data_IF_309239443807
#
_entry.id   IF_309239443807
#
_cell.length_a   1.000
_cell.length_b   1.000
_cell.length_c   1.000
_cell.angle_alpha   90.00
_cell.angle_beta   90.00
_cell.angle_gamma   90.00
#
_symmetry.space_group_name_H-M   'P 1'
#
loop_
_entity.id
_entity.type
_entity.pdbx_description
1 polymer ?
#
# COMPACT_ATOMS: atom_id res chain seq x y z
N UNK A 1 15.24 -4.47 63.20
CA UNK A 1 13.55 -5.16 62.21
C UNK A 1 14.31 -6.34 61.34
N UNK A 2 15.89 -6.35 60.51
CA UNK A 2 15.82 -6.74 59.82
C UNK A 2 16.08 -8.64 59.80
N UNK A 3 16.19 -8.39 61.70
CA UNK A 3 16.19 -10.08 62.35
C UNK A 3 14.65 -10.84 62.51
N UNK A 4 13.58 -9.97 61.96
CA UNK A 4 12.13 -10.32 62.45
C UNK A 4 12.09 -10.72 61.04
N UNK A 5 12.11 -10.27 59.83
CA UNK A 5 11.48 -10.39 58.73
C UNK A 5 12.37 -12.03 58.02
N UNK A 6 11.71 -12.95 57.96
CA UNK A 6 12.31 -14.49 57.96
C UNK A 6 12.34 -14.23 56.37
N UNK A 7 13.55 -15.19 55.89
CA UNK A 7 14.25 -14.91 54.60
C UNK A 7 13.83 -14.73 53.36
N UNK A 8 13.91 -13.34 52.87
CA UNK A 8 13.95 -12.91 51.55
C UNK A 8 15.57 -12.93 51.57
N UNK A 9 15.41 -12.72 49.40
CA UNK A 9 16.76 -12.36 49.29
C UNK A 9 17.39 -11.09 49.62
N UNK A 10 16.16 -10.00 49.95
CA UNK A 10 16.78 -8.78 49.78
C UNK A 10 17.45 -8.57 51.25
N UNK A 11 16.42 -8.76 52.59
CA UNK A 11 17.13 -9.39 53.81
C UNK A 11 18.56 -9.79 53.98
N UNK A 12 18.93 -10.72 52.99
CA UNK A 12 20.08 -11.41 52.99
C UNK A 12 21.00 -10.85 52.72
N UNK A 13 20.65 -10.00 51.56
CA UNK A 13 22.22 -8.68 50.78
C UNK A 13 21.67 -7.95 52.06
N UNK A 14 21.02 -7.27 52.59
CA UNK A 14 21.21 -6.51 53.58
C UNK A 14 22.07 -6.53 54.48
N UNK A 15 22.05 -7.79 54.90
CA UNK A 15 23.16 -8.43 55.87
C UNK A 15 24.19 -8.40 55.67
N UNK A 16 24.19 -8.80 54.33
CA UNK A 16 25.71 -9.15 53.65
C UNK A 16 26.67 -7.66 53.50
N UNK A 17 25.56 -6.77 53.33
CA UNK A 17 26.39 -5.30 53.29
C UNK A 17 26.42 -4.41 54.79
N UNK A 18 26.13 -5.64 55.72
CA UNK A 18 26.46 -4.81 57.19
C UNK A 18 24.74 -3.76 57.45
N UNK A 19 23.97 -3.41 56.96
CA UNK A 19 22.68 -2.77 56.77
C UNK A 19 22.31 -3.09 57.81
N UNK A 20 21.90 -2.23 59.15
CA UNK A 20 21.04 -2.40 59.84
C UNK A 20 19.78 -1.92 60.31
N UNK A 21 19.14 -1.08 59.28
CA UNK A 21 18.16 -0.52 59.03
C UNK A 21 17.99 -0.21 57.64
N UNK A 22 16.56 -0.26 57.29
CA UNK A 22 16.22 0.30 55.70
C UNK A 22 15.03 0.38 55.81
N UNK A 23 14.75 1.50 54.65
CA UNK A 23 13.28 2.62 54.07
C UNK A 23 13.37 2.09 52.77
N UNK A 24 11.81 1.36 52.48
CA UNK A 24 12.16 0.63 50.92
C UNK A 24 10.28 1.31 50.78
N UNK A 25 11.05 2.58 49.65
CA UNK A 25 9.51 3.79 49.39
C UNK A 25 9.28 3.30 47.70
N UNK A 26 8.12 2.95 47.56
CA UNK A 26 7.88 2.81 45.99
C UNK A 26 7.27 4.13 45.52
N UNK A 27 7.98 4.15 44.49
CA UNK A 27 8.13 5.73 43.45
C UNK A 27 6.88 5.27 42.49
N UNK A 28 5.82 6.32 42.79
CA UNK A 28 4.31 5.16 41.64
C UNK A 28 4.05 6.42 40.84
N UNK A 29 3.45 6.27 39.66
CA UNK A 29 2.90 7.11 39.10
C UNK A 29 1.68 6.68 38.02
N UNK A 30 0.63 7.43 38.10
CA UNK A 30 -0.80 7.11 37.88
C UNK A 30 -1.53 5.78 38.10
N UNK A 31 -0.77 5.10 39.20
CA UNK A 31 -0.61 3.63 39.59
C UNK A 31 -0.16 2.78 38.70
N UNK A 32 1.31 3.47 38.32
CA UNK A 32 2.38 2.38 37.46
C UNK A 32 3.54 2.51 38.64
N UNK A 33 3.90 1.58 38.94
CA UNK A 33 5.71 1.16 39.83
C UNK A 33 6.83 1.61 38.31
N UNK A 34 7.10 2.90 39.17
CA UNK A 34 8.35 3.22 38.31
C UNK A 34 9.63 2.74 39.17
N UNK A 35 9.57 2.55 40.18
CA UNK A 35 10.87 2.17 40.96
C UNK A 35 10.56 2.13 42.03
N UNK A 36 11.91 1.45 42.93
CA UNK A 36 11.70 1.59 44.49
C UNK A 36 13.03 2.77 44.95
N UNK A 37 12.72 3.39 45.86
CA UNK A 37 13.69 4.04 46.52
C UNK A 37 14.01 3.70 47.61
N UNK A 38 15.26 2.87 47.50
CA UNK A 38 16.09 1.95 48.84
C UNK A 38 17.22 2.76 49.31
N UNK A 39 16.56 3.11 51.22
CA UNK A 39 17.86 4.08 51.61
C UNK A 39 17.87 3.24 52.70
N UNK A 40 19.42 2.90 53.05
CA UNK A 40 20.53 1.83 53.71
C UNK A 40 21.00 2.43 55.25
N UNK A 41 20.92 1.75 55.75
CA UNK A 41 22.11 2.73 57.10
C UNK A 41 23.04 1.39 57.99
N UNK A 42 23.82 1.10 58.21
CA UNK A 42 24.72 0.64 59.22
C UNK A 42 24.22 0.67 60.53
N UNK A 43 23.85 1.53 60.77
CA UNK A 43 23.27 2.15 62.21
C UNK A 43 21.70 1.46 62.30
N UNK A 44 21.80 1.03 63.43
CA UNK A 44 20.06 0.36 64.30
C UNK A 44 19.45 1.09 64.27
N UNK A 45 18.06 1.40 63.91
CA UNK A 45 17.34 2.44 64.28
C UNK A 45 17.47 4.09 63.92
N UNK A 46 18.77 4.12 62.94
CA UNK A 46 18.58 5.32 61.90
C UNK A 46 17.67 5.64 61.26
N UNK A 47 17.36 4.75 60.41
CA UNK A 47 16.00 4.92 59.53
C UNK A 47 14.67 4.51 60.24
N UNK A 48 13.88 5.34 61.23
CA UNK A 48 12.76 5.22 61.59
C UNK A 48 11.44 5.95 60.69
N UNK A 49 10.26 6.08 61.89
CA UNK A 49 8.73 6.57 60.84
C UNK A 49 8.72 7.78 60.79
N UNK A 50 10.04 8.60 61.85
CA UNK A 50 9.83 9.75 61.01
C UNK A 50 10.91 10.66 60.03
N UNK A 51 11.39 9.44 59.73
CA UNK A 51 12.25 9.62 58.67
C UNK A 51 11.64 9.36 57.71
N UNK A 52 11.04 7.93 57.54
CA UNK A 52 9.62 8.12 56.21
C UNK A 52 8.67 9.21 55.89
N UNK A 53 8.48 9.65 57.36
CA UNK A 53 7.76 10.94 56.74
C UNK A 53 8.41 12.46 55.94
N UNK A 54 9.42 12.20 56.08
CA UNK A 54 10.34 13.20 55.00
C UNK A 54 10.87 12.62 53.86
N UNK A 55 11.22 11.12 54.07
CA UNK A 55 11.14 10.50 52.46
C UNK A 55 10.09 10.67 51.02
N UNK A 56 8.42 11.11 52.06
CA UNK A 56 7.53 11.27 51.27
C UNK A 56 7.72 12.72 50.29
N UNK A 57 8.30 13.79 51.30
CA UNK A 57 8.21 14.84 50.45
C UNK A 57 9.68 14.77 49.30
N UNK A 58 10.80 14.45 49.65
CA UNK A 58 11.86 13.85 48.69
C UNK A 58 11.28 13.32 47.47
N UNK A 59 10.28 12.16 47.87
CA UNK A 59 10.54 10.98 47.13
C UNK A 59 9.59 11.42 45.33
N UNK A 60 8.68 12.43 46.02
CA UNK A 60 7.89 13.44 44.37
C UNK A 60 9.19 14.41 44.11
N UNK A 61 10.09 14.77 44.70
CA UNK A 61 11.05 15.19 43.32
C UNK A 61 12.29 14.28 43.05
N UNK A 62 12.40 13.19 43.32
CA UNK A 62 13.11 12.09 42.95
C UNK A 62 11.79 11.74 41.47
N UNK A 63 10.41 11.07 41.74
CA UNK A 63 9.57 10.53 41.30
C UNK A 63 9.75 11.68 39.73
N UNK A 64 9.76 13.19 40.00
CA UNK A 64 9.40 13.95 38.88
C UNK A 64 10.85 13.92 37.96
N UNK A 65 12.18 13.82 39.01
CA UNK A 65 13.07 13.81 38.34
C UNK A 65 13.13 12.48 37.42
N UNK A 66 13.21 11.27 37.56
CA UNK A 66 13.09 9.96 36.52
C UNK A 66 12.05 10.09 35.79
N UNK A 67 10.62 10.75 35.71
CA UNK A 67 10.10 10.46 34.53
C UNK A 67 10.43 11.92 33.78
N UNK A 68 11.05 12.87 33.82
CA UNK A 68 11.70 14.02 33.12
C UNK A 68 12.86 12.71 32.54
N UNK A 69 13.19 12.38 32.86
CA UNK A 69 15.00 11.64 32.49
C UNK A 69 14.35 10.06 31.66
N UNK A 70 13.24 9.47 32.13
CA UNK A 70 12.91 8.39 31.23
C UNK A 70 12.29 9.32 29.99
N UNK A 71 11.60 10.65 29.76
CA UNK A 71 10.89 11.42 28.53
C UNK A 71 11.95 11.97 27.96
N UNK A 72 13.09 12.12 28.58
CA UNK A 72 14.38 12.79 27.76
C UNK A 72 15.00 11.57 26.91
N UNK A 73 15.42 10.33 27.85
CA UNK A 73 15.54 9.57 26.75
C UNK A 73 14.74 8.38 25.87
N UNK A 74 13.26 8.65 26.14
CA UNK A 74 12.29 8.23 25.13
C UNK A 74 12.81 9.15 23.62
N UNK A 75 13.05 10.38 24.14
CA UNK A 75 12.90 11.60 23.17
C UNK A 75 14.15 11.38 22.57
N UNK A 76 15.81 10.80 22.89
CA UNK A 76 16.36 10.54 22.11
C UNK A 76 16.27 9.35 21.51
N UNK A 77 15.76 8.29 21.80
CA UNK A 77 15.35 7.20 21.13
C UNK A 77 14.85 7.61 19.82
N UNK A 78 13.43 8.48 19.99
CA UNK A 78 12.61 9.10 18.68
C UNK A 78 13.42 10.02 17.88
N UNK A 79 14.44 10.30 18.67
CA UNK A 79 15.25 11.23 17.58
C UNK A 79 15.84 10.71 16.92
N UNK A 80 17.32 9.86 17.61
CA UNK A 80 17.56 8.70 16.41
C UNK A 80 16.91 8.03 15.55
N UNK A 81 15.94 7.52 15.55
CA UNK A 81 15.02 6.45 14.71
C UNK A 81 14.06 7.93 13.89
N UNK A 82 13.89 8.72 14.03
CA UNK A 82 13.90 9.78 13.18
C UNK A 82 15.27 10.37 11.84
N UNK A 83 15.95 10.49 12.30
CA UNK A 83 17.30 10.73 11.65
C UNK A 83 17.70 9.71 10.85
N UNK A 84 17.84 8.76 11.33
CA UNK A 84 17.71 7.38 10.66
C UNK A 84 16.67 6.84 9.58
N UNK A 85 15.64 7.00 9.69
CA UNK A 85 15.02 6.00 9.18
C UNK A 85 13.40 7.06 8.84
N UNK A 86 13.00 6.54 7.72
CA UNK A 86 11.85 7.13 7.21
C UNK A 86 10.53 6.49 8.39
N UNK A 87 9.43 6.87 7.94
CA UNK A 87 7.85 6.44 8.89
C UNK A 87 8.47 4.75 9.11
N UNK A 88 8.04 4.31 10.26
CA UNK A 88 7.92 3.35 10.84
C UNK A 88 6.43 2.28 10.81
N UNK A 89 6.04 1.06 10.08
CA UNK A 89 4.71 0.91 10.43
C UNK A 89 4.77 -0.02 12.03
N UNK A 90 3.67 0.82 12.21
CA UNK A 90 3.44 0.42 14.11
C UNK A 90 3.80 -1.30 14.51
N UNK A 91 3.80 -2.43 13.55
CA UNK A 91 3.92 -3.49 13.82
C UNK A 91 5.05 -4.08 14.02
N UNK A 92 6.19 -3.33 13.22
CA UNK A 92 7.86 -3.58 13.28
C UNK A 92 8.44 -2.81 14.70
N UNK A 93 8.20 -1.04 14.75
CA UNK A 93 8.12 -0.39 15.66
C UNK A 93 9.29 -0.53 16.48
N UNK A 94 8.71 -2.23 17.09
CA UNK A 94 9.47 -2.69 18.83
C UNK A 94 11.34 -2.83 18.48
N UNK A 95 11.38 -3.68 17.24
CA UNK A 95 12.91 -3.52 16.74
C UNK A 95 13.21 -2.60 16.15
N UNK A 96 12.88 -1.30 16.07
CA UNK A 96 14.03 0.06 15.76
C UNK A 96 13.74 0.49 17.06
N UNK A 97 12.87 0.25 18.24
CA UNK A 97 13.40 0.67 19.34
C UNK A 97 14.55 0.29 20.26
N UNK A 98 14.19 -1.22 20.12
CA UNK A 98 15.55 -1.91 20.39
C UNK A 98 16.74 -1.76 19.91
N UNK A 99 16.96 -1.27 18.46
CA UNK A 99 18.21 -1.11 17.84
C UNK A 99 18.84 -0.01 18.61
N UNK A 100 17.64 1.32 18.60
CA UNK A 100 18.13 2.85 19.16
C UNK A 100 18.49 2.77 20.49
N UNK A 101 17.85 1.99 21.27
CA UNK A 101 18.46 1.86 22.83
C UNK A 101 19.70 0.99 22.67
N UNK A 102 19.83 0.08 21.70
CA UNK A 102 21.64 -0.55 21.83
C UNK A 102 22.25 0.95 21.69
N UNK A 103 22.22 0.81 20.06
CA UNK A 103 23.36 2.59 19.65
C UNK A 103 23.04 3.30 21.11
N UNK A 104 22.50 3.50 21.64
CA UNK A 104 22.92 4.46 22.41
C UNK A 104 23.34 4.36 23.65
N UNK A 105 23.04 3.31 24.37
CA UNK A 105 23.82 2.79 25.49
C UNK A 105 25.26 2.65 24.92
N UNK A 106 25.60 2.21 23.77
CA UNK A 106 26.65 1.70 23.26
C UNK A 106 27.68 2.85 23.02
N UNK A 107 27.36 4.29 23.18
CA UNK A 107 27.33 5.70 22.75
C UNK A 107 27.95 6.04 23.79
N UNK A 108 27.29 5.77 25.25
CA UNK A 108 27.11 6.59 26.62
C UNK A 108 28.18 5.72 27.18
N UNK A 109 28.44 4.29 26.47
CA UNK A 109 29.88 3.67 27.12
C UNK A 109 31.36 4.22 26.02
N UNK A 110 31.17 5.24 25.37
CA UNK A 110 31.91 5.69 24.32
C UNK A 110 32.51 5.25 23.51
N UNK A 111 31.96 3.99 23.04
CA UNK A 111 31.94 3.25 22.19
C UNK A 111 31.46 3.56 20.50
N UNK A 112 31.71 4.29 19.13
CA UNK A 112 31.49 3.95 18.03
C UNK A 112 30.44 3.14 17.77
N UNK A 113 28.48 3.64 17.56
CA UNK A 113 27.76 2.31 17.24
C UNK A 113 26.89 3.75 16.27
N UNK A 114 26.42 2.81 14.89
CA UNK A 114 25.71 3.15 14.39
C UNK A 114 24.56 2.03 14.08
N UNK A 115 23.62 2.75 13.42
CA UNK A 115 21.90 2.14 13.50
C UNK A 115 22.92 1.30 12.22
N UNK A 116 22.28 -0.22 12.36
CA UNK A 116 22.23 -1.53 11.65
C UNK A 116 21.09 -1.83 11.10
N UNK A 117 21.20 -2.48 9.58
CA UNK A 117 20.30 -2.95 9.02
C UNK A 117 19.18 -4.18 9.91
N UNK A 118 18.01 -3.80 9.91
CA UNK A 118 16.99 -4.38 10.50
C UNK A 118 16.47 -5.92 9.74
N UNK A 119 16.83 -6.70 10.15
CA UNK A 119 16.48 -8.27 9.49
C UNK A 119 14.97 -8.94 10.07
N UNK A 120 14.28 -9.72 9.28
CA UNK A 120 12.93 -10.12 10.05
C UNK A 120 12.84 -11.19 8.99
N UNK A 121 13.36 -12.56 9.87
CA UNK A 121 13.37 -14.08 9.11
C UNK A 121 11.89 -14.68 9.59
N UNK A 122 12.07 -16.32 8.08
CA UNK A 122 10.61 -16.49 8.72
C UNK A 122 9.39 -15.93 8.56
N UNK A 123 9.23 -14.91 8.02
CA UNK A 123 7.85 -14.11 7.33
C UNK A 123 7.36 -14.78 6.03
N UNK A 124 5.82 -15.04 6.07
CA UNK A 124 5.20 -15.60 5.25
C UNK A 124 4.66 -14.08 4.35
N UNK A 125 4.90 -14.06 3.29
CA UNK A 125 4.77 -12.85 2.25
C UNK A 125 2.94 -13.27 1.83
N UNK A 126 1.69 -12.34 1.52
CA UNK A 126 0.88 -12.20 1.18
C UNK A 126 1.25 -10.88 0.17
N UNK A 127 0.82 -11.40 -1.09
CA UNK A 127 0.81 -10.15 -2.04
C UNK A 127 -0.98 -10.30 -2.40
N UNK A 128 -1.51 -9.37 -2.84
CA UNK A 128 -2.70 -9.14 -3.43
C UNK A 128 -2.27 -7.91 -4.76
N UNK A 129 -3.35 -7.80 -5.57
CA UNK A 129 -2.93 -6.76 -6.71
C UNK A 129 -4.68 -6.99 -7.35
N UNK A 130 -5.14 -5.53 -7.64
CA UNK A 130 -6.25 -5.35 -8.71
C UNK A 130 -5.77 -4.07 -9.49
N UNK A 131 -5.71 -4.20 -10.44
CA UNK A 131 -5.06 -3.34 -11.57
C UNK A 131 -6.50 -2.98 -12.73
N UNK A 132 -6.07 -2.18 -13.36
CA UNK A 132 -6.72 -1.60 -14.22
C UNK A 132 -6.85 -2.29 -15.66
N UNK A 133 -7.64 -3.75 -16.22
CA UNK A 133 -7.46 -4.13 -17.13
C UNK A 133 -7.27 -3.42 -18.61
N UNK A 134 -6.42 -3.55 -19.50
CA UNK A 134 -5.94 -2.93 -20.35
C UNK A 134 -5.64 -1.26 -20.29
N UNK A 135 -5.35 -0.98 -18.97
CA UNK A 135 -4.69 0.25 -18.85
C UNK A 135 -4.05 1.20 -20.20
N UNK A 136 -3.16 0.89 -21.06
CA UNK A 136 -2.58 1.64 -21.85
C UNK A 136 -3.79 1.63 -22.74
N UNK A 137 -4.40 0.28 -23.29
CA UNK A 137 -5.33 0.62 -24.77
C UNK A 137 -6.09 1.25 -24.08
N UNK A 138 -6.82 1.65 -22.69
CA UNK A 138 -7.76 2.69 -22.62
C UNK A 138 -7.20 3.90 -22.67
N UNK A 139 -5.95 4.43 -22.38
CA UNK A 139 -5.29 5.16 -22.23
C UNK A 139 -4.73 6.06 -23.77
N UNK A 140 -4.55 5.11 -24.69
CA UNK A 140 -4.48 4.98 -25.74
C UNK A 140 -5.98 5.49 -26.47
N UNK A 141 -6.46 5.30 -26.47
CA UNK A 141 -7.96 5.42 -26.85
C UNK A 141 -8.53 6.39 -26.56
N UNK A 142 -8.36 7.23 -25.11
CA UNK A 142 -8.86 8.72 -24.83
C UNK A 142 -8.22 9.61 -25.72
N UNK A 143 -6.34 9.42 -25.63
CA UNK A 143 -5.49 10.08 -26.50
C UNK A 143 -5.96 10.29 -27.86
N UNK A 144 -6.53 8.89 -28.28
CA UNK A 144 -7.11 8.80 -30.00
C UNK A 144 -8.28 10.40 -30.25
N UNK A 145 -9.19 9.79 -28.65
CA UNK A 145 -9.97 10.74 -28.98
C UNK A 145 -10.56 11.97 -28.92
N UNK A 146 -9.06 12.36 -27.99
CA UNK A 146 -8.34 13.74 -28.24
C UNK A 146 -8.29 14.60 -29.33
N UNK A 147 -7.30 13.51 -30.00
CA UNK A 147 -6.46 14.10 -31.46
C UNK A 147 -7.72 14.08 -32.21
N UNK A 148 -8.76 12.75 -32.54
CA UNK A 148 -9.71 12.90 -33.95
C UNK A 148 -10.52 14.40 -33.41
N UNK A 149 -10.88 14.57 -32.15
CA UNK A 149 -11.87 15.84 -32.17
C UNK A 149 -11.10 17.16 -31.82
N UNK A 150 -9.76 17.19 -31.61
CA UNK A 150 -9.18 18.44 -32.34
C UNK A 150 -9.08 18.50 -33.67
N UNK A 151 -8.60 17.64 -34.55
CA UNK A 151 -8.38 17.64 -36.05
C UNK A 151 -9.85 18.07 -36.39
N UNK A 152 -10.53 17.02 -36.40
CA UNK A 152 -12.45 17.37 -36.99
C UNK A 152 -12.43 19.00 -36.55
N UNK A 153 -12.59 19.64 -35.63
CA UNK A 153 -12.47 20.53 -35.32
C UNK A 153 -11.62 21.89 -35.99
N UNK A 154 -10.39 21.76 -36.12
CA UNK A 154 -9.73 22.26 -37.06
C UNK A 154 -9.59 21.83 -38.61
N UNK A 155 -10.45 20.83 -39.21
CA UNK A 155 -10.83 20.78 -40.51
C UNK A 155 -12.14 21.78 -40.58
N UNK A 156 -13.05 22.06 -39.47
CA UNK A 156 -14.39 22.28 -39.77
C UNK A 156 -13.70 23.77 -40.06
N UNK A 157 -13.11 24.45 -39.39
CA UNK A 157 -12.34 25.70 -39.39
C UNK A 157 -11.60 26.28 -40.77
N UNK A 158 -11.10 25.09 -40.95
CA UNK A 158 -10.41 25.52 -42.41
C UNK A 158 -11.45 24.93 -43.72
N UNK A 159 -12.26 24.56 -43.36
CA UNK A 159 -13.31 24.19 -44.15
C UNK A 159 -14.52 25.01 -44.81
N UNK A 160 -14.37 26.20 -43.45
CA UNK A 160 -15.20 27.45 -43.60
C UNK A 160 -14.51 28.75 -43.78
N UNK A 161 -13.49 28.57 -43.68
CA UNK A 161 -11.97 29.72 -43.75
C UNK A 161 -12.26 29.39 -45.33
N UNK A 162 -12.05 28.19 -45.81
CA UNK A 162 -12.28 27.90 -47.62
C UNK A 162 -13.24 28.81 -48.33
N UNK A 163 -14.80 28.39 -47.45
CA UNK A 163 -15.37 28.66 -47.81
C UNK A 163 -15.81 30.57 -48.16
N UNK A 164 -15.30 31.39 -47.39
CA UNK A 164 -15.22 32.91 -47.24
C UNK A 164 -13.87 33.20 -47.89
N UNK A 165 -12.47 32.69 -47.80
CA UNK A 165 -11.36 32.91 -48.86
C UNK A 165 -11.03 31.63 -49.20
N UNK A 166 -10.57 31.09 -50.82
CA UNK A 166 -10.17 29.96 -51.28
C UNK A 166 -8.78 30.04 -51.47
N UNK A 167 -8.05 29.75 -50.29
CA UNK A 167 -6.53 30.00 -50.45
C UNK A 167 -6.32 28.06 -50.37
N UNK A 168 -5.45 28.05 -51.52
CA UNK A 168 -4.70 26.72 -51.20
C UNK A 168 -3.90 25.88 -50.61
N UNK A 169 -3.63 26.88 -49.09
CA UNK A 169 -2.91 26.02 -47.95
C UNK A 169 -3.77 25.72 -47.28
N UNK A 170 -5.11 25.99 -47.33
CA UNK A 170 -6.24 25.55 -46.21
C UNK A 170 -6.69 24.03 -47.36
N UNK A 171 -6.30 23.81 -48.52
CA UNK A 171 -6.82 22.68 -48.82
C UNK A 171 -5.78 21.19 -48.50
N UNK A 172 -4.73 22.17 -48.74
CA UNK A 172 -3.56 21.38 -48.23
C UNK A 172 -3.41 20.52 -46.99
N UNK A 173 -3.44 21.68 -45.68
CA UNK A 173 -3.83 21.38 -44.60
C UNK A 173 -5.43 20.35 -44.51
N UNK A 174 -5.83 20.60 -44.92
CA UNK A 174 -7.18 19.90 -44.39
C UNK A 174 -7.01 18.16 -45.42
N UNK A 175 -6.29 18.06 -46.61
CA UNK A 175 -5.82 17.36 -46.77
C UNK A 175 -4.64 16.06 -46.08
N UNK A 176 -4.15 17.13 -45.00
CA UNK A 176 -3.41 16.11 -44.30
C UNK A 176 -3.59 15.60 -42.93
N UNK A 177 -4.40 16.61 -42.41
CA UNK A 177 -5.98 15.93 -41.27
C UNK A 177 -6.67 14.96 -41.58
N UNK A 178 -7.02 14.87 -42.88
CA UNK A 178 -7.63 13.95 -43.11
C UNK A 178 -6.95 12.43 -43.52
N UNK A 179 -6.07 12.85 -43.92
CA UNK A 179 -4.52 11.40 -44.30
C UNK A 179 -4.47 10.97 -42.72
N UNK A 180 -3.85 12.01 -41.47
CA UNK A 180 -4.23 11.41 -40.14
C UNK A 180 -4.65 11.18 -39.69
N UNK A 181 -6.25 11.44 -39.91
CA UNK A 181 -7.64 10.93 -39.39
C UNK A 181 -7.89 9.31 -39.92
N UNK A 182 -7.53 9.23 -41.10
CA UNK A 182 -7.34 8.26 -41.38
C UNK A 182 -6.48 6.99 -41.39
N UNK A 183 -5.57 7.00 -41.02
CA UNK A 183 -4.18 6.87 -40.28
C UNK A 183 -4.80 6.55 -38.49
N UNK A 184 -5.30 7.20 -37.73
CA UNK A 184 -5.46 6.94 -36.23
C UNK A 184 -6.53 6.05 -36.87
N UNK A 185 -7.49 6.06 -37.35
CA UNK A 185 -8.77 5.05 -37.48
C UNK A 185 -8.20 3.88 -37.87
N UNK A 186 -6.99 3.46 -38.69
CA UNK A 186 -6.30 2.28 -39.51
C UNK A 186 -5.76 1.17 -38.39
N UNK A 187 -4.45 2.28 -37.58
CA UNK A 187 -3.40 1.90 -37.10
C UNK A 187 -3.72 2.31 -35.27
N UNK A 188 -4.49 2.96 -35.06
CA UNK A 188 -4.37 3.10 -33.70
C UNK A 188 -3.18 4.56 -33.29
N UNK A 189 -3.22 4.65 -32.31
CA UNK A 189 -2.54 5.77 -31.82
C UNK A 189 -0.67 5.48 -31.59
N UNK A 190 0.22 5.54 -31.51
CA UNK A 190 1.79 5.34 -30.96
C UNK A 190 2.36 6.81 -31.01
N UNK A 191 3.71 6.67 -30.26
CA UNK A 191 4.41 7.75 -30.43
C UNK A 191 4.75 8.64 -31.49
N UNK A 192 5.34 8.13 -32.35
CA UNK A 192 5.42 8.34 -34.15
C UNK A 192 4.32 9.01 -34.05
N UNK A 193 3.21 8.65 -34.34
CA UNK A 193 1.39 9.48 -34.77
C UNK A 193 1.46 10.24 -34.06
N UNK A 194 1.42 10.69 -32.66
CA UNK A 194 1.27 11.50 -31.65
C UNK A 194 2.34 12.81 -31.80
N UNK A 195 3.53 12.23 -32.27
CA UNK A 195 4.20 13.57 -32.50
C UNK A 195 4.05 14.23 -33.90
N UNK A 196 3.22 13.35 -35.10
CA UNK A 196 3.53 14.11 -36.72
C UNK A 196 2.18 15.14 -35.79
N UNK A 197 0.85 14.03 -35.60
CA UNK A 197 0.24 15.46 -35.06
C UNK A 197 0.67 16.82 -34.27
N UNK A 198 0.99 16.61 -33.21
CA UNK A 198 1.48 18.07 -32.49
C UNK A 198 2.43 18.72 -33.62
N UNK A 199 3.17 18.06 -34.08
CA UNK A 199 4.16 18.96 -35.13
C UNK A 199 3.13 19.79 -36.49
N UNK A 200 2.39 18.97 -36.60
CA UNK A 200 1.15 19.64 -37.78
C UNK A 200 0.59 20.78 -36.88
N UNK A 201 0.01 20.72 -35.39
CA UNK A 201 -1.08 21.04 -35.19
C UNK A 201 0.22 22.52 -34.37
N UNK A 202 1.40 22.37 -33.89
CA UNK A 202 2.19 23.59 -33.52
C UNK A 202 2.53 24.28 -34.78
N UNK A 203 3.38 23.64 -35.67
CA UNK A 203 3.94 24.29 -36.33
C UNK A 203 3.41 24.67 -37.89
N UNK A 204 1.86 24.31 -38.21
CA UNK A 204 1.63 24.71 -39.49
C UNK A 204 0.01 25.14 -38.71
N UNK A 205 -0.64 24.80 -38.37
CA UNK A 205 -2.00 25.04 -37.67
C UNK A 205 -2.22 26.27 -36.83
N UNK A 206 -1.33 26.26 -36.05
CA UNK A 206 -1.48 27.24 -34.39
C UNK A 206 -1.26 28.47 -35.14
N UNK A 207 0.19 28.81 -35.95
CA UNK A 207 0.63 30.30 -36.70
C UNK A 207 -0.34 30.85 -37.51
N UNK A 208 -1.12 29.92 -38.11
CA UNK A 208 -2.54 31.00 -39.17
C UNK A 208 -3.79 30.84 -38.15
N UNK A 209 -4.12 30.11 -37.13
CA UNK A 209 -5.32 30.38 -36.37
C UNK A 209 -6.09 31.61 -36.61
N UNK A 210 -5.19 33.05 -36.02
CA UNK A 210 -4.95 34.33 -35.84
C UNK A 210 -5.90 34.82 -37.32
N UNK A 211 -5.24 34.68 -38.59
CA UNK A 211 -5.14 35.03 -39.42
C UNK A 211 -6.81 35.03 -40.13
N UNK A 212 -7.02 33.48 -39.99
CA UNK A 212 -8.43 32.68 -40.02
C UNK A 212 -9.72 33.25 -39.32
N UNK A 213 -9.06 33.62 -37.80
CA UNK A 213 -10.13 34.20 -37.01
C UNK A 213 -10.51 35.55 -37.84
N UNK A 214 -9.61 36.28 -38.25
CA UNK A 214 -10.12 37.73 -38.92
C UNK A 214 -10.98 37.53 -39.58
N UNK A 215 -10.97 36.75 -40.45
CA UNK A 215 -12.12 36.62 -41.72
C UNK A 215 -13.11 36.57 -41.72
N UNK A 216 -13.84 36.72 -40.67
CA UNK A 216 -15.18 36.32 -40.12
C UNK A 216 -15.68 36.37 -38.85
N UNK A 217 -16.68 37.35 -38.10
CA UNK A 217 -16.97 37.03 -37.23
C UNK A 217 -17.40 35.62 -36.50
N UNK A 218 -17.57 34.89 -37.74
CA UNK A 218 -18.17 33.35 -37.30
C UNK A 218 -16.53 32.65 -37.22
N UNK A 219 -16.01 32.55 -38.10
CA UNK A 219 -14.76 32.05 -37.82
C UNK A 219 -13.47 32.34 -36.57
N UNK A 220 -13.99 33.96 -36.28
CA UNK A 220 -13.46 34.62 -35.07
C UNK A 220 -13.92 33.84 -33.52
N UNK A 221 -15.36 33.63 -33.69
CA UNK A 221 -15.97 32.43 -32.66
C UNK A 221 -15.66 31.02 -32.90
N UNK A 222 -15.54 30.47 -33.85
CA UNK A 222 -14.76 29.12 -34.25
C UNK A 222 -13.64 29.15 -33.27
N UNK A 223 -12.10 29.79 -33.97
CA UNK A 223 -11.08 30.22 -33.70
C UNK A 223 -11.06 30.00 -31.84
N UNK A 224 -11.59 31.29 -31.66
CA UNK A 224 -11.77 31.63 -29.87
C UNK A 224 -11.97 30.36 -29.11
N UNK A 225 -13.08 29.22 -29.58
CA UNK A 225 -13.75 28.10 -28.91
C UNK A 225 -12.66 27.16 -28.95
N UNK A 226 -12.06 27.01 -30.18
CA UNK A 226 -11.18 26.20 -30.15
C UNK A 226 -9.96 26.50 -29.19
N UNK A 227 -9.51 28.06 -28.96
CA UNK A 227 -8.24 28.28 -28.66
C UNK A 227 -8.71 28.27 -26.91
N UNK A 228 -9.83 28.48 -26.58
CA UNK A 228 -10.12 27.93 -24.99
C UNK A 228 -9.90 26.48 -25.11
N UNK A 229 -10.27 25.74 -25.86
CA UNK A 229 -10.22 24.41 -25.23
C UNK A 229 -8.47 24.09 -25.14
N UNK A 230 -7.79 24.68 -25.62
CA UNK A 230 -6.42 24.15 -25.81
C UNK A 230 -5.81 24.92 -24.66
N UNK A 231 -6.27 26.22 -23.61
CA UNK A 231 -5.71 26.85 -22.86
C UNK A 231 -4.82 26.14 -21.71
N UNK A 232 -5.61 25.10 -21.56
CA UNK A 232 -4.60 24.52 -19.85
C UNK A 232 -3.96 23.36 -20.37
N UNK A 233 -3.48 23.31 -21.78
CA UNK A 233 -3.22 21.90 -21.81
C UNK A 233 -1.78 22.02 -23.45
N UNK A 234 -1.14 22.82 -23.17
CA UNK A 234 -0.19 22.66 -23.55
C UNK A 234 -0.29 22.91 -25.32
N UNK A 235 -1.51 22.61 -25.46
CA UNK A 235 -1.97 23.46 -26.94
C UNK A 235 -2.89 21.97 -27.53
N UNK A 236 -3.36 20.99 -26.94
CA UNK A 236 -3.71 19.76 -26.96
C UNK A 236 -5.20 19.64 -26.81
N UNK A 237 -5.86 19.33 -27.33
CA UNK A 237 -7.71 19.17 -26.19
C UNK A 237 -7.15 17.73 -25.35
N UNK A 238 -7.61 18.07 -23.92
CA UNK A 238 -6.83 16.54 -23.07
C UNK A 238 -8.44 16.09 -22.14
N UNK A 239 -9.69 16.44 -23.10
CA UNK A 239 -10.82 16.10 -21.98
C UNK A 239 -11.21 14.72 -22.07
N UNK A 240 -11.05 13.48 -22.76
CA UNK A 240 -11.28 12.13 -22.65
C UNK A 240 -9.81 11.82 -21.57
N UNK A 241 -8.77 12.52 -21.63
CA UNK A 241 -7.80 12.07 -21.01
C UNK A 241 -7.76 12.30 -19.82
N UNK A 242 -8.34 13.72 -19.37
CA UNK A 242 -8.48 14.25 -18.21
C UNK A 242 -10.16 13.33 -17.51
N UNK A 243 -10.65 12.73 -18.21
CA UNK A 243 -11.73 12.07 -17.94
C UNK A 243 -11.60 10.58 -17.10
N UNK A 244 -10.23 10.12 -18.03
CA UNK A 244 -9.84 8.92 -17.94
C UNK A 244 -8.79 8.81 -16.63
N UNK A 245 -8.14 9.43 -16.21
CA UNK A 245 -6.91 9.40 -15.30
C UNK A 245 -7.87 10.28 -14.05
N UNK A 246 -9.06 11.62 -14.01
CA UNK A 246 -9.85 11.20 -12.95
C UNK A 246 -10.40 10.35 -12.77
N UNK A 247 -10.60 9.43 -13.49
CA UNK A 247 -11.76 7.73 -12.94
C UNK A 247 -10.57 7.26 -12.15
N UNK A 248 -9.46 7.01 -12.80
CA UNK A 248 -8.49 6.11 -12.24
C UNK A 248 -8.34 6.61 -11.08
N UNK A 249 -7.93 7.63 -10.93
CA UNK A 249 -7.43 8.03 -9.50
C UNK A 249 -8.75 8.22 -8.57
N UNK A 250 -10.09 8.14 -8.87
CA UNK A 250 -10.87 8.33 -7.75
C UNK A 250 -11.07 6.71 -7.58
N UNK A 251 -11.27 5.60 -8.58
CA UNK A 251 -11.04 4.37 -8.28
C UNK A 251 -9.98 4.03 -7.53
N UNK A 252 -8.75 4.17 -7.62
CA UNK A 252 -7.58 4.24 -6.93
C UNK A 252 -7.77 4.74 -5.41
N UNK A 253 -8.07 6.10 -5.19
CA UNK A 253 -8.41 6.37 -4.12
C UNK A 253 -9.61 5.55 -3.25
N UNK A 254 -10.79 5.73 -3.44
CA UNK A 254 -11.67 4.73 -3.01
C UNK A 254 -11.10 3.54 -2.32
N UNK A 255 -10.09 2.59 -3.54
CA UNK A 255 -10.21 1.28 -2.97
C UNK A 255 -9.03 1.00 -2.08
N UNK A 256 -8.28 2.14 -2.41
CA UNK A 256 -7.13 2.25 -1.31
C UNK A 256 -7.59 2.39 0.35
N UNK A 257 -8.69 3.61 0.29
CA UNK A 257 -8.77 3.66 1.26
C UNK A 257 -9.82 2.72 2.36
N UNK A 258 -10.19 1.55 1.70
CA UNK A 258 -11.17 0.63 1.94
C UNK A 258 -10.23 -0.05 2.23
N UNK A 259 -9.01 -0.80 1.72
CA UNK A 259 -7.82 -1.61 2.17
C UNK A 259 -7.25 -1.35 3.42
N UNK A 260 -6.68 -0.15 3.56
CA UNK A 260 -6.30 0.69 4.55
C UNK A 260 -7.18 0.95 6.00
N UNK A 261 -8.84 0.82 5.50
CA UNK A 261 -9.46 0.32 6.80
C UNK A 261 -9.73 -0.91 6.77
N UNK A 262 -10.03 -2.15 6.04
CA UNK A 262 -9.82 -3.06 6.61
C UNK A 262 -8.58 -4.21 7.02
N UNK A 263 -7.37 -3.28 6.74
CA UNK A 263 -5.87 -3.57 7.10
C UNK A 263 -5.83 -3.03 8.64
N UNK A 264 -6.70 -2.19 8.99
CA UNK A 264 -6.44 -1.65 10.27
C UNK A 264 -7.08 -2.89 11.56
N UNK A 265 -8.16 -3.12 10.88
CA UNK A 265 -8.96 -4.43 11.75
C UNK A 265 -7.73 -5.44 12.01
N UNK A 266 -7.75 -5.94 10.42
CA UNK A 266 -6.41 -7.02 10.28
C UNK A 266 -5.74 -7.15 11.73
N UNK A 267 -4.63 -5.79 11.72
CA UNK A 267 -3.92 -5.76 12.59
C UNK A 267 -4.04 -6.04 14.36
N UNK A 268 -5.32 -5.98 14.63
CA UNK A 268 -5.88 -6.50 15.80
C UNK A 268 -6.18 -7.92 16.07
N UNK A 269 -5.80 -8.79 14.94
CA UNK A 269 -6.04 -9.93 15.31
C UNK A 269 -4.79 -10.74 15.59
N UNK A 270 -3.36 -10.22 14.42
CA UNK A 270 -2.34 -10.58 14.64
C UNK A 270 -1.67 -9.23 13.61
N UNK A 271 -0.55 -8.72 15.01
CA UNK A 271 0.22 -7.69 14.21
C UNK A 271 0.97 -8.41 12.63
N UNK A 272 1.49 -7.35 11.95
CA UNK A 272 1.63 -8.06 10.76
C UNK A 272 2.61 -6.36 10.14
N UNK A 273 3.54 -6.31 9.12
CA UNK A 273 3.99 -5.78 8.42
C UNK A 273 3.01 -5.25 7.18
N UNK A 274 3.11 -4.44 6.88
CA UNK A 274 2.28 -3.97 5.83
C UNK A 274 2.35 -3.12 4.92
N UNK A 275 2.32 -2.82 3.20
CA UNK A 275 2.85 -2.11 2.58
C UNK A 275 1.46 -1.86 1.24
N UNK A 276 1.41 -0.74 0.90
CA UNK A 276 0.40 -0.54 -0.09
C UNK A 276 1.45 0.59 -0.76
N UNK A 277 1.04 0.22 -2.66
CA UNK A 277 1.41 1.17 -3.41
C UNK A 277 0.38 1.28 -4.49
N UNK A 278 0.52 2.18 -5.28
CA UNK A 278 -0.92 3.09 -6.02
C UNK A 278 0.78 2.62 -7.45
N UNK A 279 -0.11 2.23 -8.36
CA UNK A 279 0.24 1.96 -9.73
C UNK A 279 -1.09 2.38 -10.61
N UNK A 280 -0.88 1.21 -11.42
CA UNK A 280 -2.04 1.90 -12.76
C UNK A 280 -3.75 1.45 -11.58
N UNK A 281 -3.20 0.54 -10.39
CA UNK A 281 -4.28 -0.24 -9.79
C UNK A 281 -3.88 -0.25 -8.35
N UNK A 282 -4.21 -0.89 -7.10
CA UNK A 282 -3.88 -0.56 -5.80
C UNK A 282 -3.27 -2.68 -5.47
N UNK A 283 -1.65 -2.55 -5.36
CA UNK A 283 -1.43 -3.09 -4.63
C UNK A 283 -1.20 -3.47 -3.77
N UNK A 284 -0.57 -4.46 -2.73
CA UNK A 284 -0.44 -4.50 -1.22
C UNK A 284 0.74 -5.82 -0.99
N UNK A 285 1.29 -5.70 -0.06
CA UNK A 285 2.35 -6.71 0.87
C UNK A 285 1.88 -6.57 2.04
N UNK A 286 1.73 -8.16 2.45
CA UNK A 286 1.83 -8.20 4.05
C UNK A 286 3.13 -9.18 4.36
N UNK A 287 3.49 -8.92 5.63
CA UNK A 287 4.50 -9.97 5.58
C UNK A 287 4.19 -10.27 7.10
N UNK A 288 3.82 -11.49 7.81
CA UNK A 288 3.22 -12.15 8.98
C UNK A 288 4.10 -13.24 9.43
N UNK A 289 4.73 -13.19 10.48
CA UNK A 289 5.57 -14.04 11.54
C UNK A 289 5.84 -13.94 12.76
N UNK A 290 6.39 -15.37 13.22
CA UNK A 290 7.31 -14.63 14.33
C UNK A 290 8.24 -13.56 14.65
N UNK A 291 8.82 -12.91 13.81
CA UNK A 291 10.00 -12.11 13.60
C UNK A 291 9.07 -10.72 13.85
N UNK A 292 7.95 -10.63 13.07
CA UNK A 292 6.97 -9.19 13.32
C UNK A 292 6.83 -8.82 14.21
N UNK A 293 6.13 -9.41 15.02
CA UNK A 293 5.46 -9.56 16.72
C UNK A 293 6.08 -9.54 17.32
N UNK A 294 6.19 -8.54 18.56
CA UNK A 294 6.67 -9.41 20.13
C UNK A 294 5.53 -9.41 21.07
N UNK A 295 4.39 -8.86 21.14
CA UNK A 295 2.85 -8.69 21.58
C UNK A 295 2.55 -9.93 21.57
N UNK A 296 2.37 -11.13 20.47
CA UNK A 296 1.80 -12.50 20.79
C UNK A 296 2.26 -13.17 20.27
N UNK A 297 2.45 -14.30 20.78
CA UNK A 297 2.90 -15.59 19.73
C UNK A 297 2.13 -16.14 18.40
N UNK A 298 2.97 -16.20 17.89
CA UNK A 298 2.57 -16.57 16.10
C UNK A 298 2.19 -18.27 16.52
N UNK A 299 1.26 -18.04 15.75
CA UNK A 299 0.76 -19.42 15.19
C UNK A 299 0.34 -19.85 14.23
N UNK A 300 0.18 -20.57 13.47
CA UNK A 300 -0.24 -20.75 11.85
C UNK A 300 -2.41 -20.56 11.91
N UNK A 301 -2.38 -20.50 12.65
CA UNK A 301 -4.10 -20.22 12.59
C UNK A 301 -4.01 -18.39 11.99
N UNK A 302 -3.32 -17.66 12.37
CA UNK A 302 -3.23 -16.28 12.27
C UNK A 302 -3.24 -16.10 10.46
N UNK A 303 -1.77 -16.58 10.08
CA UNK A 303 -1.68 -17.23 8.48
C UNK A 303 -2.93 -17.62 7.69
N UNK A 304 -3.82 -18.78 7.98
CA UNK A 304 -4.83 -19.13 7.68
C UNK A 304 -5.71 -17.69 7.34
N UNK A 305 -6.19 -17.59 8.52
CA UNK A 305 -6.66 -16.30 9.22
C UNK A 305 -6.69 -15.20 7.67
N UNK A 306 -5.32 -14.68 7.92
CA UNK A 306 -4.80 -13.48 7.38
C UNK A 306 -5.16 -13.82 5.78
N UNK A 307 -4.94 -15.18 5.20
CA UNK A 307 -5.27 -15.49 3.75
C UNK A 307 -6.76 -15.50 3.13
N UNK A 308 -7.72 -16.00 4.32
CA UNK A 308 -9.00 -15.83 4.46
C UNK A 308 -9.64 -14.19 4.10
N UNK A 309 -8.97 -13.73 5.06
CA UNK A 309 -9.37 -12.11 5.31
C UNK A 309 -8.94 -11.46 3.75
N UNK A 310 -7.56 -11.98 3.37
CA UNK A 310 -7.17 -11.20 1.83
C UNK A 310 -7.79 -11.59 0.98
N UNK A 311 -8.44 -12.70 0.68
CA UNK A 311 -9.80 -13.21 -0.27
C UNK A 311 -10.67 -12.18 -0.08
N UNK A 312 -11.48 -12.27 0.86
CA UNK A 312 -12.17 -11.10 1.25
C UNK A 312 -11.80 -9.99 0.80
N UNK A 313 -11.15 -9.55 1.15
CA UNK A 313 -10.83 -8.14 1.26
C UNK A 313 -10.56 -7.63 -0.57
N UNK A 314 -10.05 -8.66 -1.01
CA UNK A 314 -10.03 -8.56 -1.89
C UNK A 314 -11.12 -8.53 -3.21
N UNK A 315 -11.93 -9.11 -2.84
CA UNK A 315 -13.39 -9.05 -3.63
C UNK A 315 -14.32 -8.28 -3.50
N UNK A 316 -13.59 -7.57 -1.82
CA UNK A 316 -15.12 -6.16 -1.67
C UNK A 316 -13.80 -5.08 -2.21
N UNK A 317 -13.09 -5.38 -2.59
CA UNK A 317 -11.83 -4.22 -3.16
C UNK A 317 -12.49 -3.95 -4.88
N UNK A 318 -13.01 -5.51 -5.37
CA UNK A 318 -13.22 -5.12 -6.47
C UNK A 318 -14.98 -4.89 -6.63
N UNK A 319 -15.63 -4.88 -5.36
CA UNK A 319 -16.90 -4.13 -5.30
C UNK A 319 -16.79 -2.55 -5.48
N UNK A 320 -15.95 -1.92 -4.61
CA UNK A 320 -15.51 -0.88 -3.99
C UNK A 320 -15.38 -0.14 -5.47
N UNK A 321 -14.19 -0.59 -6.27
CA UNK A 321 -13.83 -0.39 -8.12
C UNK A 321 -15.26 -0.39 -8.58
N UNK A 322 -15.97 -1.34 -8.90
CA UNK A 322 -17.41 -0.85 -9.80
C UNK A 322 -18.39 -0.35 -9.15
N UNK A 323 -18.19 -0.29 -8.05
CA UNK A 323 -19.76 1.02 -7.45
C UNK A 323 -19.24 2.38 -7.94
N UNK A 324 -17.58 2.88 -7.48
CA UNK A 324 -17.22 3.89 -7.84
C UNK A 324 -16.81 4.41 -9.54
N UNK A 325 -16.70 3.49 -10.37
CA UNK A 325 -16.73 3.32 -11.46
C UNK A 325 -18.14 3.76 -11.95
N UNK A 326 -19.41 2.83 -11.19
CA UNK A 326 -20.93 3.91 -11.92
C UNK A 326 -21.08 4.83 -12.11
N UNK A 327 -20.22 6.03 -11.07
CA UNK A 327 -20.26 6.83 -11.45
C UNK A 327 -19.26 8.45 -11.76
N UNK A 328 -18.79 7.38 -13.01
CA UNK A 328 -17.52 8.14 -13.62
C UNK A 328 -17.91 7.89 -15.42
N UNK A 329 -17.39 9.20 -15.85
CA UNK A 329 -17.19 8.65 -17.19
C UNK A 329 -16.70 7.31 -17.82
N UNK A 330 -16.56 6.56 -18.78
CA UNK A 330 -16.04 5.84 -19.17
C UNK A 330 -16.08 4.48 -18.77
N UNK A 331 -15.43 3.29 -19.21
CA UNK A 331 -15.83 1.92 -18.81
C UNK A 331 -14.47 1.44 -18.54
N UNK A 332 -13.72 1.34 -17.37
CA UNK A 332 -12.75 0.45 -17.15
C UNK A 332 -13.27 -0.68 -16.30
N UNK A 333 -12.39 -1.85 -16.31
CA UNK A 333 -12.52 -3.17 -16.28
C UNK A 333 -11.30 -3.86 -15.01
N UNK A 334 -11.52 -4.22 -13.36
CA UNK A 334 -10.39 -4.54 -12.53
C UNK A 334 -10.46 -6.24 -12.87
N UNK A 335 -9.21 -6.25 -12.66
CA UNK A 335 -8.07 -7.67 -12.94
C UNK A 335 -7.54 -7.42 -11.21
N UNK A 336 -8.39 -8.58 -10.39
CA UNK A 336 -8.03 -9.34 -9.24
C UNK A 336 -6.97 -10.03 -9.59
N UNK A 337 -5.79 -10.19 -8.59
CA UNK A 337 -5.27 -11.56 -8.39
C UNK A 337 -4.67 -11.78 -7.04
N UNK A 338 -3.86 -12.69 -6.12
CA UNK A 338 -3.36 -13.33 -5.38
C UNK A 338 -2.15 -13.68 -5.88
N UNK A 339 -1.44 -13.96 -5.14
CA UNK A 339 0.22 -14.26 -5.33
C UNK A 339 0.60 -15.31 -4.04
N UNK A 340 0.59 -16.66 -4.15
CA UNK A 340 0.31 -17.62 -3.10
C UNK A 340 1.56 -18.09 -2.77
N UNK A 341 2.93 -17.60 -2.12
CA UNK A 341 4.49 -17.98 -1.66
C UNK A 341 4.43 -19.22 -0.48
N UNK A 342 4.37 -20.25 -0.93
CA UNK A 342 4.51 -21.02 -0.27
C UNK A 342 6.02 -21.41 0.76
N UNK A 343 6.87 -20.97 0.59
CA UNK A 343 7.80 -20.64 1.59
C UNK A 343 7.85 -19.55 2.40
N UNK A 344 8.48 -19.54 3.37
CA UNK A 344 8.75 -17.83 4.13
C UNK A 344 10.42 -17.38 3.72
N UNK A 345 10.03 -16.28 3.70
CA UNK A 345 11.37 -15.39 3.21
C UNK A 345 11.45 -14.59 4.62
N UNK A 346 12.93 -13.49 4.02
CA UNK A 346 13.36 -12.50 5.05
C UNK A 346 13.57 -11.54 4.17
N UNK A 347 13.20 -10.46 5.33
CA UNK A 347 12.93 -8.86 4.84
C UNK A 347 13.69 -8.37 5.75
N UNK A 348 14.51 -7.23 4.86
CA UNK A 348 15.34 -6.32 5.86
C UNK A 348 15.15 -5.10 5.73
N UNK A 349 15.01 -3.99 6.80
CA UNK A 349 15.05 -2.69 6.37
C UNK A 349 16.87 -2.30 6.76
N UNK A 350 16.55 -1.79 5.10
CA UNK A 350 18.34 -1.19 4.94
C UNK A 350 18.44 0.34 4.85
N UNK A 351 19.21 0.82 5.59
CA UNK A 351 19.23 2.14 6.32
C UNK A 351 20.14 3.09 5.39
N UNK A 352 20.20 2.50 4.39
CA UNK A 352 21.21 3.39 3.59
C UNK A 352 19.94 4.03 2.68
N UNK A 353 19.15 2.84 1.90
CA UNK A 353 18.05 3.22 1.04
C UNK A 353 17.00 3.71 1.57
N UNK A 354 16.55 3.66 3.08
CA UNK A 354 15.68 3.92 4.16
C UNK A 354 13.85 3.25 3.54
N UNK A 355 14.49 1.67 3.91
CA UNK A 355 13.61 0.86 3.28
C UNK A 355 13.11 -0.34 3.41
N UNK A 356 12.11 -1.19 3.15
CA UNK A 356 12.20 -2.57 3.72
C UNK A 356 12.63 -3.18 2.05
N UNK A 357 13.41 -4.05 1.95
CA UNK A 357 13.61 -5.16 0.96
C UNK A 357 13.62 -6.95 1.10
N UNK A 358 13.57 -7.14 0.22
CA UNK A 358 13.61 -9.12 0.70
C UNK A 358 14.79 -9.23 0.55
N UNK A 359 15.51 -9.96 1.47
CA UNK A 359 17.26 -10.35 1.97
C UNK A 359 17.25 -11.40 1.39
N UNK A 360 18.35 -11.38 0.41
CA UNK A 360 19.14 -12.45 -0.25
C UNK A 360 18.82 -13.03 -1.48
N UNK A 361 19.07 -13.62 -2.50
CA UNK A 361 19.58 -14.14 -3.74
C UNK A 361 18.21 -15.01 -4.03
N UNK A 362 17.38 -16.24 -3.03
CA UNK A 362 16.56 -17.06 -3.05
C UNK A 362 15.32 -16.36 -2.67
N UNK A 363 15.22 -15.20 -2.64
CA UNK A 363 14.28 -13.87 -2.49
C UNK A 363 13.95 -13.41 -3.30
N UNK A 364 15.37 -12.78 -4.26
CA UNK A 364 15.18 -12.24 -5.41
C UNK A 364 13.77 -12.99 -6.40
N UNK A 365 13.93 -14.17 -6.50
CA UNK A 365 12.48 -15.08 -7.11
C UNK A 365 10.92 -14.58 -6.65
N UNK A 366 10.98 -14.13 -5.48
CA UNK A 366 9.52 -13.33 -5.62
C UNK A 366 9.12 -12.10 -5.92
N UNK A 367 10.74 -11.80 -6.16
CA UNK A 367 9.87 -9.99 -6.78
C UNK A 367 9.83 -9.99 -7.87
N UNK A 368 10.92 -11.20 -8.40
CA UNK A 368 10.75 -11.44 -10.34
C UNK A 368 9.42 -12.12 -10.43
N UNK A 369 8.88 -13.19 -9.88
CA UNK A 369 7.34 -13.54 -9.76
C UNK A 369 6.41 -12.47 -9.67
N UNK A 370 6.74 -11.24 -8.82
CA UNK A 370 5.60 -10.52 -8.25
C UNK A 370 5.17 -9.43 -9.65
N UNK A 371 6.53 -9.02 -9.74
CA UNK A 371 6.78 -7.64 -11.13
C UNK A 371 6.15 -8.92 -12.86
N UNK A 372 5.65 -9.98 -12.58
CA UNK A 372 5.95 -10.77 -13.82
C UNK A 372 4.38 -11.53 -14.13
N UNK A 373 4.19 -11.59 -13.34
CA UNK A 373 3.06 -13.02 -13.05
C UNK A 373 1.67 -11.95 -13.15
N UNK A 374 1.22 -10.93 -13.62
CA UNK A 374 0.24 -9.79 -14.10
C UNK A 374 -0.07 -10.26 -15.91
N UNK A 375 1.19 -10.69 -16.01
CA UNK A 375 1.06 -10.84 -18.03
C UNK A 375 1.27 -12.59 -17.91
N UNK A 376 1.14 -13.51 -17.18
CA UNK A 376 0.94 -14.70 -16.95
C UNK A 376 0.00 -15.07 -17.90
N UNK A 377 -0.09 -16.38 -18.97
CA UNK A 377 -1.06 -16.86 -19.96
C UNK A 377 -1.08 -18.29 -19.62
N UNK A 378 -2.47 -18.77 -19.84
CA UNK A 378 -2.45 -19.69 -19.30
C UNK A 378 -1.83 -20.44 -20.71
N UNK A 379 -1.17 -21.85 -19.93
CA UNK A 379 -0.40 -22.78 -20.74
C UNK A 379 -0.82 -23.34 -22.55
N UNK A 380 0.03 -22.71 -23.44
CA UNK A 380 -0.56 -22.93 -24.31
C UNK A 380 -1.71 -22.05 -25.07
N UNK A 381 -2.02 -21.04 -24.58
CA UNK A 381 -3.03 -20.12 -25.07
C UNK A 381 -2.01 -18.94 -25.45
N UNK A 382 -2.98 -17.80 -25.93
CA UNK A 382 -2.40 -16.46 -25.56
C UNK A 382 -3.60 -15.56 -24.47
N UNK A 383 -4.21 -16.56 -23.54
CA UNK A 383 -5.21 -15.74 -22.42
C UNK A 383 -4.48 -15.60 -21.09
N UNK A 384 -4.73 -14.29 -20.38
CA UNK A 384 -3.95 -13.82 -19.43
C UNK A 384 -5.03 -14.56 -18.27
N UNK A 385 -4.32 -14.82 -17.49
CA UNK A 385 -4.59 -15.36 -16.29
C UNK A 385 -5.70 -14.26 -15.53
N UNK A 386 -6.14 -13.31 -15.47
CA UNK A 386 -6.58 -12.10 -14.81
C UNK A 386 -7.30 -12.00 -16.19
N UNK A 387 -8.48 -12.18 -15.64
CA UNK A 387 -10.08 -11.64 -16.17
C UNK A 387 -10.79 -10.84 -15.80
N UNK A 388 -11.32 -10.04 -16.05
CA UNK A 388 -12.73 -9.14 -15.88
C UNK A 388 -13.58 -9.88 -15.03
N UNK A 389 -13.83 -9.09 -13.45
CA UNK A 389 -14.85 -10.02 -12.63
C UNK A 389 -14.47 -11.46 -12.20
N UNK A 390 -13.29 -12.04 -12.56
CA UNK A 390 -12.72 -13.19 -11.84
C UNK A 390 -11.66 -12.73 -10.66
N UNK A 391 -11.33 -12.93 -10.09
CA UNK A 391 -10.03 -12.94 -9.00
C UNK A 391 -9.25 -14.85 -9.25
N UNK A 392 -8.42 -13.90 -9.58
CA UNK A 392 -6.93 -15.47 -9.60
C UNK A 392 -5.98 -15.35 -8.42
N UNK A 393 -6.41 -16.65 -8.20
CA UNK A 393 -5.32 -17.46 -6.87
C UNK A 393 -3.81 -18.01 -7.62
N UNK A 394 -2.81 -17.51 -7.45
CA UNK A 394 -1.77 -17.99 -7.99
C UNK A 394 -0.52 -18.95 -7.11
N UNK A 395 -0.16 -20.19 -7.29
CA UNK A 395 0.23 -20.71 -6.26
C UNK A 395 1.56 -21.76 -7.03
N UNK A 396 2.23 -22.80 -6.08
CA UNK A 396 3.32 -23.48 -6.64
C UNK A 396 3.39 -24.48 -6.58
N UNK A 397 2.22 -24.97 -5.29
CA UNK A 397 2.16 -26.16 -4.49
C UNK A 397 0.63 -26.77 -4.10
N UNK A 398 0.34 -28.21 -4.17
CA UNK A 398 -0.44 -28.65 -3.59
C UNK A 398 -1.33 -28.49 -2.56
N UNK A 399 -0.94 -28.15 -1.59
CA UNK A 399 -1.43 -27.67 -0.55
C UNK A 399 -1.46 -26.29 -0.39
N UNK A 400 -1.46 -25.20 -0.83
CA UNK A 400 -1.49 -24.19 -0.67
C UNK A 400 -3.29 -24.42 -2.28
N UNK A 401 -3.07 -24.91 -2.88
CA UNK A 401 -3.96 -25.16 -3.81
C UNK A 401 -4.99 -25.98 -2.30
N UNK A 402 -4.99 -26.61 -1.88
CA UNK A 402 -6.15 -27.17 -1.47
C UNK A 402 -6.94 -25.93 -0.05
N UNK A 403 -6.19 -25.51 0.57
CA UNK A 403 -5.94 -24.40 1.34
C UNK A 403 -6.92 -23.31 0.70
N UNK A 404 -6.87 -22.60 -0.51
CA UNK A 404 -7.23 -22.03 -1.26
C UNK A 404 -8.92 -22.50 -1.78
N UNK A 405 -8.45 -23.47 -2.09
CA UNK A 405 -10.01 -24.27 -2.66
C UNK A 405 -11.10 -23.59 -1.36
N UNK A 406 -10.53 -24.43 -0.15
CA UNK A 406 -11.76 -24.75 1.23
C UNK A 406 -12.12 -23.26 1.54
N UNK A 407 -11.35 -21.82 0.86
CA UNK A 407 -11.68 -20.42 1.48
C UNK A 407 -12.41 -20.48 0.18
N UNK A 408 -12.59 -20.82 -0.93
CA UNK A 408 -13.38 -20.48 -2.32
C UNK A 408 -15.18 -21.65 -1.92
N UNK A 409 -14.69 -22.09 -1.85
CA UNK A 409 -16.07 -23.19 -1.00
C UNK A 409 -16.48 -22.53 -0.35
N UNK A 410 -16.10 -22.34 1.05
CA UNK A 410 -16.67 -21.10 1.31
C UNK A 410 -17.33 -20.26 1.47
N UNK A 411 -16.44 -19.19 0.53
CA UNK A 411 -17.34 -18.13 -0.07
C UNK A 411 -18.17 -18.28 -1.06
N UNK A 412 -17.89 -19.39 -1.70
CA UNK A 412 -19.06 -19.64 -2.62
C UNK A 412 -20.79 -20.13 -1.70
N UNK A 413 -20.48 -20.79 -0.47
CA UNK A 413 -21.52 -21.25 0.13
C UNK A 413 -22.02 -19.90 0.82
N UNK A 414 -21.31 -18.97 1.06
CA UNK A 414 -21.91 -17.32 1.52
C UNK A 414 -22.51 -16.16 0.17
N UNK A 415 -22.16 -16.97 -1.08
CA UNK A 415 -22.67 -16.39 -2.03
C UNK A 415 -21.77 -14.98 -2.78
N UNK A 416 -20.93 -15.37 -2.47
CA UNK A 416 -19.56 -14.19 -2.59
C UNK A 416 -18.80 -14.31 -3.90
N UNK A 417 -18.55 -15.75 -4.47
CA UNK A 417 -17.69 -16.25 -5.52
C UNK A 417 -19.15 -17.15 -5.80
N UNK A 418 -18.95 -17.14 -7.47
CA UNK A 418 -19.71 -18.03 -8.56
C UNK A 418 -19.31 -19.52 -7.91
N UNK A 419 -20.33 -20.60 -8.35
CA UNK A 419 -20.32 -21.97 -8.15
C UNK A 419 -19.28 -22.71 -8.44
N UNK A 420 -18.52 -22.05 -9.39
CA UNK A 420 -17.39 -22.72 -10.60
C UNK A 420 -16.19 -22.26 -10.54
N UNK A 421 -15.00 -22.79 -9.81
CA UNK A 421 -13.98 -22.76 -10.20
C UNK A 421 -12.91 -23.54 -11.32
N UNK A 422 -11.94 -22.40 -11.84
CA UNK A 422 -11.16 -23.29 -12.99
C UNK A 422 -9.73 -23.97 -12.32
N UNK A 423 -9.47 -24.64 -12.16
CA UNK A 423 -7.93 -24.78 -11.87
C UNK A 423 -6.66 -24.66 -13.42
N UNK A 424 -6.08 -23.89 -13.38
CA UNK A 424 -5.37 -23.49 -14.66
C UNK A 424 -3.61 -23.66 -14.90
N UNK A 425 -2.90 -24.20 -15.67
CA UNK A 425 -1.46 -24.08 -15.60
C UNK A 425 -1.63 -23.03 -15.92
N UNK A 426 0.25 -21.78 -15.52
CA UNK A 426 0.06 -21.59 -16.52
C UNK A 426 2.18 -21.48 -17.15
N UNK A 427 2.05 -20.58 -18.19
CA UNK A 427 3.49 -20.34 -19.27
C UNK A 427 4.38 -20.21 -18.02
N UNK A 428 5.78 -20.81 -17.71
CA UNK A 428 6.70 -20.61 -17.18
C UNK A 428 6.64 -19.12 -16.80
N UNK A 429 7.01 -18.72 -16.11
CA UNK A 429 7.95 -17.09 -15.58
C UNK A 429 8.90 -17.17 -15.74
N UNK A 430 9.88 -16.34 -15.87
CA UNK A 430 11.49 -16.42 -16.44
C UNK A 430 11.92 -16.83 -14.30
N UNK A 431 12.81 -17.78 -14.44
CA UNK A 431 13.27 -18.67 -13.11
C UNK A 431 12.18 -19.08 -12.50
N UNK A 432 10.64 -19.20 -12.93
CA UNK A 432 9.32 -20.43 -11.52
C UNK A 432 8.81 -21.20 -12.98
N UNK A 433 8.86 -22.10 -12.84
CA UNK A 433 8.33 -23.28 -13.44
C UNK A 433 6.90 -23.97 -12.56
N UNK A 434 5.82 -24.44 -13.30
CA UNK A 434 5.15 -25.01 -12.55
C UNK A 434 4.03 -24.37 -11.77
N UNK A 435 3.89 -23.25 -12.29
CA UNK A 435 3.00 -22.27 -11.73
C UNK A 435 1.53 -22.52 -11.86
N UNK A 436 0.48 -22.71 -10.89
CA UNK A 436 -1.01 -23.43 -11.49
C UNK A 436 -1.55 -22.03 -10.55
N UNK A 437 -3.28 -22.15 -11.31
CA UNK A 437 -4.35 -20.89 -10.42
C UNK A 437 -5.64 -21.37 -10.30
N UNK A 438 -5.80 -21.08 -9.66
CA UNK A 438 -7.48 -21.11 -9.51
C UNK A 438 -8.16 -19.49 -9.90
N UNK A 439 -8.70 -19.97 -10.47
CA UNK A 439 -9.75 -18.36 -11.37
C UNK A 439 -11.10 -18.67 -10.75
N UNK A 440 -11.82 -17.88 -10.20
CA UNK A 440 -12.95 -17.99 -9.56
C UNK A 440 -13.94 -16.58 -10.03
N UNK A 441 -15.02 -16.59 -10.33
CA UNK A 441 -15.76 -15.31 -11.05
C UNK A 441 -16.42 -15.10 -9.12
N UNK A 442 -16.04 -13.49 -9.07
CA UNK A 442 -16.88 -12.82 -7.91
C UNK A 442 -18.59 -12.57 -8.35
N UNK A 443 -19.28 -12.97 -7.60
CA UNK A 443 -20.52 -12.72 -7.44
C UNK A 443 -21.21 -10.77 -7.23
N UNK A 444 -21.31 -9.93 -8.01
CA UNK A 444 -21.62 -8.76 -7.33
C UNK A 444 -22.67 -8.60 -7.10
N UNK A 445 -22.82 -8.04 -5.92
CA UNK A 445 -24.37 -7.40 -4.84
C UNK A 445 -24.60 -6.22 -5.74
N UNK A 446 -26.50 -6.34 -5.63
CA UNK A 446 -27.10 -5.07 -6.37
C UNK A 446 -26.72 -4.26 -5.96
N UNK A 447 -26.80 -2.90 -6.57
CA UNK A 447 -26.22 -1.19 -5.38
C UNK A 447 -27.78 -1.18 -4.27
N UNK A 448 -28.70 -1.71 -4.48
CA UNK A 448 -29.49 -1.73 -3.56
C UNK A 448 -29.62 -2.21 -2.42
N UNK A 449 -28.71 -3.14 -1.84
CA UNK A 449 -28.50 -3.94 -0.58
C UNK A 449 -27.09 -3.14 0.11
N UNK A 450 -27.74 -3.16 1.45
CA UNK A 450 -26.84 -2.48 2.02
C UNK A 450 -25.30 -3.05 2.28
N UNK A 451 -24.28 -2.42 2.29
CA UNK A 451 -22.74 -2.79 2.33
C UNK A 451 -23.07 -3.69 3.84
N UNK A 452 -22.72 -5.32 3.69
CA UNK A 452 -22.48 -5.97 4.75
C UNK A 452 -21.43 -6.20 5.41
N UNK A 453 -20.68 -5.00 6.14
CA UNK A 453 -19.84 -5.10 6.40
C UNK A 453 -19.48 -6.33 7.36
N UNK A 454 -18.09 -7.01 6.77
CA UNK A 454 -18.00 -8.66 7.09
C UNK A 454 -17.64 -7.92 8.63
N UNK A 455 -17.99 -8.39 9.14
CA UNK A 455 -17.78 -8.35 10.43
C UNK A 455 -16.68 -9.60 11.42
N UNK A 456 -15.69 -8.84 11.19
CA UNK A 456 -14.42 -10.31 11.48
C UNK A 456 -14.83 -10.73 12.99
N UNK A 457 -15.59 -10.04 14.30
CA UNK A 457 -15.96 -10.90 15.29
C UNK A 457 -17.36 -12.16 14.99
N UNK A 458 -17.73 -11.74 13.97
CA UNK A 458 -18.77 -12.76 13.53
C UNK A 458 -18.24 -14.08 12.59
N UNK A 459 -16.58 -14.40 12.23
CA UNK A 459 -16.47 -14.92 11.44
C UNK A 459 -15.41 -16.23 12.97
N UNK A 460 -15.20 -14.94 13.83
CA UNK A 460 -13.95 -16.45 14.99
C UNK A 460 -15.25 -16.85 15.73
N UNK A 461 -16.53 -16.57 15.24
CA UNK A 461 -17.43 -17.39 16.53
C UNK A 461 -17.90 -18.23 15.50
N UNK A 462 -18.02 -18.26 14.05
CA UNK A 462 -18.79 -19.74 13.12
C UNK A 462 -17.57 -20.94 12.99
N UNK A 463 -16.22 -20.45 13.22
CA UNK A 463 -14.96 -21.27 13.41
C UNK A 463 -14.92 -22.50 14.40
N UNK A 464 -15.59 -22.19 15.64
CA UNK A 464 -15.40 -22.80 16.74
C UNK A 464 -13.56 -23.26 16.81
N UNK A 465 -12.83 -22.35 17.18
CA UNK A 465 -11.18 -22.37 17.23
C UNK A 465 -11.00 -21.22 18.31
#
# INVERSE_FOLDING_TARGET
YAQKLSNSYLTDNLIEQNMQSAILHPLSHHGKLLGVLEIVSPRPYALNRFNSLKINEISEYVRVSLLRSNDEYVNKIKALIQSECTAIHPSVKWRFDQEAHYVLKKREENKNAVFSDLAFTDVHPLYGQIDIVGSSDARNEAIKKDFVEQLERVCDIFAFAKASQPIPIYDQIIHRIVQLLDDLTATGIDANTERTITKLLTDEVNPIMKHVGSLSSRLHAMVRDYTAALEDNDGVIYSNRANYDLAVQVINERVARYLDQAQQEAQLIFPHYFERFKTDGVEHNIYVGAAISNQKEYSSIYLSNLRLWQLQTMIEMEHVFYNAQSALPGTISAASMILVFGNTLSIRYRIDEKRFDVDGSYNARYEVIKKRIDKAHIKGTKERITQRGCIAIIYTNDKSEHEYLRYIHYLQDEKLLAPHDEILELDDVQGVSGLKAIRVAILYRSINEPEKVINFKELSLELDL
#
